data_IF_366621141734
#
_entry.id   IF_366621141734
#
_cell.length_a   1.000
_cell.length_b   1.000
_cell.length_c   1.000
_cell.angle_alpha   90.00
_cell.angle_beta   90.00
_cell.angle_gamma   90.00
#
_symmetry.space_group_name_H-M   'P 1'
#
loop_
_entity.id
_entity.type
_entity.pdbx_description
1 polymer ?
#
# COMPACT_ATOMS: atom_id res chain seq x y z
N UNK A 1 50.11 -12.17 -3.18
CA UNK A 1 48.84 -12.80 -2.21
C UNK A 1 47.56 -12.45 -2.27
N UNK A 2 47.23 -13.54 -3.51
CA UNK A 2 45.97 -13.81 -3.88
C UNK A 2 44.43 -14.57 -2.96
N UNK A 3 43.86 -13.60 -3.12
CA UNK A 3 42.45 -13.70 -2.48
C UNK A 3 41.53 -14.10 -3.78
N UNK A 4 41.67 -15.39 -3.80
CA UNK A 4 40.50 -15.90 -4.62
C UNK A 4 39.25 -16.34 -4.44
N UNK A 5 38.14 -15.81 -4.60
CA UNK A 5 36.69 -15.71 -4.43
C UNK A 5 36.63 -17.03 -5.00
N UNK A 6 35.64 -17.85 -4.06
CA UNK A 6 35.58 -19.52 -4.40
C UNK A 6 33.52 -19.22 -4.97
N UNK A 7 33.17 -18.49 -6.14
CA UNK A 7 31.94 -18.69 -6.87
C UNK A 7 32.43 -20.06 -6.90
N UNK A 8 31.22 -21.21 -6.26
CA UNK A 8 31.15 -22.30 -7.01
C UNK A 8 30.00 -21.75 -8.27
N UNK A 9 30.48 -22.12 -8.81
CA UNK A 9 29.95 -22.51 -10.42
C UNK A 9 28.89 -23.65 -10.54
N UNK A 10 27.30 -23.84 -10.42
CA UNK A 10 26.38 -25.09 -10.95
C UNK A 10 26.75 -24.90 -11.78
N UNK A 11 27.69 -26.00 -12.35
CA UNK A 11 27.46 -26.90 -13.88
C UNK A 11 25.98 -27.27 -14.35
N UNK A 12 25.21 -26.40 -14.97
CA UNK A 12 23.95 -26.86 -15.83
C UNK A 12 24.60 -27.25 -16.73
N UNK A 13 24.91 -29.04 -16.89
CA UNK A 13 25.20 -29.68 -17.74
C UNK A 13 23.65 -29.61 -18.85
N UNK A 14 23.61 -28.46 -19.83
CA UNK A 14 22.84 -28.30 -20.84
C UNK A 14 22.71 -29.88 -21.76
N UNK A 15 21.94 -30.88 -21.01
CA UNK A 15 21.28 -32.00 -21.76
C UNK A 15 20.07 -31.30 -22.86
N UNK A 16 20.85 -31.34 -24.28
CA UNK A 16 19.74 -31.45 -25.22
C UNK A 16 18.85 -32.66 -24.92
N UNK A 17 17.80 -32.16 -24.53
CA UNK A 17 16.32 -32.66 -24.16
C UNK A 17 15.73 -32.56 -25.41
N UNK A 18 15.61 -33.90 -26.65
CA UNK A 18 14.67 -34.19 -27.12
C UNK A 18 13.21 -33.88 -26.30
N UNK A 19 12.46 -32.75 -26.69
CA UNK A 19 10.91 -32.34 -26.61
C UNK A 19 10.02 -33.95 -26.27
N UNK A 20 10.33 -34.42 -24.63
CA UNK A 20 9.34 -35.56 -24.70
C UNK A 20 8.29 -35.36 -23.85
N UNK A 21 7.14 -35.68 -23.90
CA UNK A 21 6.33 -35.09 -23.26
C UNK A 21 6.27 -35.45 -21.73
N UNK A 22 6.07 -34.69 -20.53
CA UNK A 22 5.91 -34.38 -19.44
C UNK A 22 4.53 -34.50 -18.84
N UNK A 23 4.19 -35.64 -17.98
CA UNK A 23 3.30 -35.44 -16.97
C UNK A 23 3.39 -35.97 -15.52
N UNK A 24 3.73 -35.05 -14.52
CA UNK A 24 4.14 -35.59 -13.38
C UNK A 24 3.58 -34.53 -12.45
N UNK A 25 3.49 -35.29 -11.35
CA UNK A 25 3.73 -34.32 -10.27
C UNK A 25 4.63 -33.45 -9.48
N UNK A 26 5.20 -32.58 -8.71
CA UNK A 26 6.19 -31.81 -8.82
C UNK A 26 5.66 -31.10 -6.60
N UNK A 27 6.62 -31.65 -5.84
CA UNK A 27 6.50 -31.12 -4.64
C UNK A 27 7.47 -30.16 -4.22
N UNK A 28 7.39 -28.73 -3.73
CA UNK A 28 8.26 -27.82 -3.54
C UNK A 28 8.90 -28.79 -2.27
N UNK A 29 8.66 -29.03 -1.28
CA UNK A 29 9.02 -30.06 -0.63
C UNK A 29 8.88 -31.38 -0.12
N UNK A 30 9.88 -32.49 0.16
CA UNK A 30 9.78 -33.80 0.16
C UNK A 30 9.51 -34.21 1.71
N UNK A 31 9.96 -32.68 2.28
CA UNK A 31 10.07 -33.03 4.00
C UNK A 31 9.25 -31.72 4.91
N UNK A 32 8.32 -31.83 5.16
CA UNK A 32 7.66 -30.81 6.12
C UNK A 32 8.09 -30.59 7.80
N UNK A 33 8.66 -29.87 8.10
CA UNK A 33 8.33 -29.12 9.14
C UNK A 33 7.18 -28.50 9.79
N UNK A 34 6.31 -28.85 10.49
CA UNK A 34 5.08 -28.33 11.00
C UNK A 34 5.26 -26.95 11.71
N UNK A 35 4.85 -25.92 11.02
CA UNK A 35 4.79 -24.91 11.69
C UNK A 35 6.37 -23.90 11.36
N UNK A 36 7.23 -24.67 10.75
CA UNK A 36 8.48 -23.81 10.38
C UNK A 36 8.69 -24.18 9.03
N UNK A 37 8.27 -25.07 7.67
CA UNK A 37 8.11 -24.53 6.43
C UNK A 37 6.94 -23.51 5.94
N UNK A 38 7.38 -22.41 5.44
CA UNK A 38 6.38 -21.65 5.36
C UNK A 38 5.09 -21.81 4.47
N UNK A 39 6.20 -22.45 3.12
CA UNK A 39 4.75 -22.53 2.30
C UNK A 39 5.25 -24.32 2.16
N UNK A 40 4.54 -24.97 0.81
CA UNK A 40 4.34 -26.28 0.71
C UNK A 40 3.25 -26.15 -0.57
N UNK A 41 3.60 -26.68 -2.29
CA UNK A 41 2.93 -26.88 -3.26
C UNK A 41 3.11 -27.73 -3.56
N UNK A 42 1.48 -28.45 -4.11
CA UNK A 42 1.85 -29.83 -4.99
C UNK A 42 1.32 -29.45 -6.20
N UNK A 43 1.98 -29.63 -7.34
CA UNK A 43 1.91 -29.01 -8.70
C UNK A 43 1.75 -29.84 -9.57
N UNK A 44 0.48 -30.31 -10.26
CA UNK A 44 0.63 -31.43 -11.64
C UNK A 44 0.46 -30.80 -12.82
N UNK A 45 1.15 -31.09 -13.45
CA UNK A 45 1.74 -30.27 -15.03
C UNK A 45 1.48 -31.26 -15.76
N UNK A 46 0.70 -31.13 -16.86
CA UNK A 46 0.96 -32.00 -18.02
C UNK A 46 1.40 -30.89 -19.43
N UNK A 47 2.44 -31.73 -20.14
CA UNK A 47 2.56 -31.13 -21.35
C UNK A 47 2.52 -31.90 -22.38
N UNK A 48 1.84 -32.15 -23.74
CA UNK A 48 1.86 -32.82 -24.63
C UNK A 48 2.73 -32.73 -25.50
N UNK A 49 3.55 -34.25 -25.74
CA UNK A 49 4.32 -35.02 -26.85
C UNK A 49 4.04 -36.29 -26.98
N UNK A 50 5.40 -37.07 -27.65
CA UNK A 50 5.23 -38.38 -27.92
C UNK A 50 5.17 -39.19 -26.92
N UNK A 51 5.51 -39.16 -25.55
CA UNK A 51 5.33 -39.86 -24.74
C UNK A 51 4.07 -40.20 -23.92
N UNK A 52 3.13 -39.33 -24.57
CA UNK A 52 2.00 -39.32 -23.80
C UNK A 52 0.48 -39.43 -24.68
N UNK A 53 0.02 -40.52 -24.60
CA UNK A 53 -1.47 -41.18 -25.60
C UNK A 53 -2.64 -39.68 -25.34
N UNK A 54 -2.38 -39.09 -24.83
CA UNK A 54 -3.58 -37.92 -23.90
C UNK A 54 -3.06 -36.62 -25.01
N UNK A 55 -4.27 -37.15 -26.18
CA UNK A 55 -4.15 -35.83 -27.51
C UNK A 55 -4.88 -34.57 -27.19
N UNK A 56 -5.90 -34.50 -25.84
CA UNK A 56 -6.54 -32.95 -25.20
C UNK A 56 -7.09 -33.73 -24.24
N UNK A 57 -6.72 -33.24 -23.48
CA UNK A 57 -7.02 -32.51 -21.83
C UNK A 57 -8.10 -32.21 -21.44
N UNK A 58 -8.72 -32.55 -20.62
CA UNK A 58 -10.17 -32.20 -20.56
C UNK A 58 -9.93 -31.54 -18.73
N UNK A 59 -9.52 -32.13 -17.38
CA UNK A 59 -10.01 -32.36 -16.66
C UNK A 59 -8.75 -32.37 -15.68
N UNK A 60 -7.76 -31.91 -14.85
CA UNK A 60 -6.79 -32.16 -14.35
C UNK A 60 -7.34 -32.01 -12.61
N UNK A 61 -7.12 -33.58 -11.89
CA UNK A 61 -7.39 -33.61 -10.57
C UNK A 61 -6.19 -34.13 -10.16
N UNK A 62 -6.19 -33.39 -8.50
CA UNK A 62 -4.79 -33.39 -7.84
C UNK A 62 -5.94 -34.48 -6.65
N UNK A 63 -5.22 -35.05 -6.53
CA UNK A 63 -5.79 -36.13 -5.06
C UNK A 63 -4.61 -36.39 -4.18
N UNK A 64 -4.83 -36.59 -2.64
CA UNK A 64 -3.84 -36.88 -1.86
C UNK A 64 -4.31 -38.19 -1.07
N UNK A 65 -3.25 -39.01 -0.58
CA UNK A 65 -3.74 -40.13 0.60
C UNK A 65 -2.30 -39.48 1.75
N UNK A 66 -3.58 -38.86 2.86
CA UNK A 66 -3.09 -38.91 4.31
C UNK A 66 -2.82 -40.35 4.87
N UNK A 67 -1.87 -39.97 6.22
CA UNK A 67 -1.65 -41.28 6.69
C UNK A 67 -3.21 -41.39 7.33
N UNK A 68 -4.46 -41.18 8.12
CA UNK A 68 -5.69 -41.36 8.15
C UNK A 68 -6.31 -41.59 7.35
N UNK A 69 -5.90 -41.42 5.99
CA UNK A 69 -7.28 -41.82 5.16
C UNK A 69 -6.95 -43.15 4.62
N UNK A 70 -8.24 -44.06 4.23
CA UNK A 70 -7.96 -45.40 3.58
C UNK A 70 -7.77 -45.29 1.95
N UNK A 71 -8.25 -44.04 1.39
CA UNK A 71 -8.30 -43.65 -0.03
C UNK A 71 -8.00 -42.32 -0.52
N UNK A 72 -7.55 -41.96 -1.51
CA UNK A 72 -7.35 -40.72 -2.46
C UNK A 72 -8.32 -39.68 -1.96
N UNK A 73 -8.30 -38.62 -1.37
CA UNK A 73 -9.14 -37.95 -0.79
C UNK A 73 -8.66 -36.46 -2.28
N UNK A 74 -9.95 -36.26 -3.10
CA UNK A 74 -9.30 -35.31 -3.96
C UNK A 74 -9.43 -33.20 -3.61
N UNK A 75 -7.96 -32.94 -3.72
CA UNK A 75 -8.01 -31.94 -3.26
C UNK A 75 -8.14 -30.56 -3.61
N UNK A 76 -8.23 -30.73 -5.20
CA UNK A 76 -7.99 -29.65 -6.22
C UNK A 76 -8.69 -30.61 -7.47
N UNK A 77 -9.54 -29.86 -8.31
CA UNK A 77 -9.63 -30.25 -9.69
C UNK A 77 -9.98 -29.05 -10.23
N UNK A 78 -9.40 -28.93 -11.53
CA UNK A 78 -9.93 -27.70 -12.61
C UNK A 78 -10.33 -28.58 -13.77
N UNK A 79 -11.15 -27.93 -14.84
CA UNK A 79 -11.54 -28.55 -16.10
C UNK A 79 -11.64 -27.63 -17.08
N UNK A 80 -11.86 -28.06 -18.18
CA UNK A 80 -11.81 -26.99 -19.25
C UNK A 80 -12.89 -26.24 -19.17
N UNK A 81 -14.54 -27.10 -18.98
CA UNK A 81 -15.46 -26.17 -19.45
C UNK A 81 -15.94 -25.37 -18.62
N UNK A 82 -15.59 -25.14 -17.19
CA UNK A 82 -15.62 -24.24 -16.30
C UNK A 82 -14.71 -22.48 -16.59
N UNK A 83 -14.13 -23.25 -17.77
CA UNK A 83 -12.96 -21.73 -18.48
C UNK A 83 -12.03 -21.45 -17.56
N UNK A 84 -11.39 -23.30 -16.77
CA UNK A 84 -10.29 -23.07 -16.03
C UNK A 84 -10.23 -22.42 -14.67
N UNK A 85 -11.59 -21.58 -14.26
CA UNK A 85 -11.08 -21.30 -13.40
C UNK A 85 -12.15 -21.73 -12.02
N UNK A 86 -12.76 -22.49 -12.14
CA UNK A 86 -13.48 -23.53 -10.83
C UNK A 86 -11.86 -24.69 -10.25
N UNK A 87 -11.42 -23.66 -9.29
CA UNK A 87 -10.49 -24.94 -8.56
C UNK A 87 -11.26 -25.13 -7.00
N UNK A 88 -11.88 -26.62 -7.33
CA UNK A 88 -12.41 -26.68 -6.17
C UNK A 88 -11.88 -27.36 -5.21
N UNK A 89 -11.34 -26.57 -4.69
CA UNK A 89 -10.08 -26.77 -2.76
C UNK A 89 -11.06 -27.56 -2.02
N UNK A 90 -11.26 -28.82 -1.35
CA UNK A 90 -11.77 -29.38 -0.54
C UNK A 90 -11.09 -28.53 0.67
N UNK A 91 -9.18 -27.93 0.83
CA UNK A 91 -9.19 -27.53 2.12
C UNK A 91 -9.10 -25.82 2.21
N UNK A 92 -10.21 -25.74 3.31
CA UNK A 92 -10.55 -24.40 3.41
C UNK A 92 -9.01 -23.25 3.63
N UNK A 93 -7.52 -24.10 3.65
CA UNK A 93 -6.72 -23.19 3.95
C UNK A 93 -5.63 -23.25 2.72
N UNK A 94 -6.15 -23.59 1.62
CA UNK A 94 -5.03 -24.31 0.31
C UNK A 94 -5.49 -23.02 -0.71
N UNK A 95 -4.79 -22.53 -0.98
CA UNK A 95 -4.88 -21.52 -2.25
C UNK A 95 -4.38 -22.46 -3.85
N UNK A 96 -5.51 -22.50 -4.43
CA UNK A 96 -5.10 -23.17 -5.67
C UNK A 96 -5.12 -22.64 -6.96
N UNK A 97 -4.24 -22.85 -8.06
CA UNK A 97 -4.39 -22.03 -9.04
C UNK A 97 -4.31 -23.15 -10.11
N UNK A 98 -4.64 -23.08 -11.49
CA UNK A 98 -4.07 -23.54 -12.71
C UNK A 98 -4.56 -22.80 -13.99
N UNK A 99 -4.48 -23.97 -15.08
CA UNK A 99 -5.31 -23.76 -16.41
C UNK A 99 -4.99 -24.81 -17.29
N UNK A 100 -6.10 -25.10 -17.71
CA UNK A 100 -6.41 -26.12 -19.26
C UNK A 100 -5.99 -25.56 -20.38
N UNK A 101 -4.61 -26.36 -21.04
CA UNK A 101 -4.38 -25.41 -22.43
C UNK A 101 -4.32 -26.75 -23.26
N UNK A 102 -5.24 -26.38 -24.24
CA UNK A 102 -5.70 -27.58 -25.43
C UNK A 102 -4.20 -27.61 -26.25
N UNK A 103 -3.17 -27.13 -26.51
CA UNK A 103 -2.16 -26.68 -27.22
C UNK A 103 -0.76 -26.76 -26.46
N UNK A 104 -0.54 -26.34 -25.28
CA UNK A 104 0.47 -26.00 -24.55
C UNK A 104 0.88 -26.76 -23.06
N UNK A 105 1.28 -25.93 -22.39
CA UNK A 105 1.35 -27.16 -20.80
C UNK A 105 -0.42 -26.97 -20.08
N UNK A 106 -0.92 -27.73 -19.46
CA UNK A 106 -1.92 -27.36 -18.33
C UNK A 106 -1.12 -27.87 -17.35
N UNK A 107 -2.01 -27.14 -15.87
CA UNK A 107 -1.65 -26.75 -14.23
C UNK A 107 -2.34 -26.99 -13.78
N UNK A 108 -2.12 -27.59 -12.14
CA UNK A 108 -3.03 -27.63 -11.35
C UNK A 108 -2.33 -27.39 -10.12
N UNK A 109 -2.14 -26.61 -9.55
CA UNK A 109 -1.24 -26.08 -8.49
C UNK A 109 -2.11 -25.77 -7.04
N UNK A 110 -1.58 -26.43 -5.57
CA UNK A 110 -2.57 -26.13 -4.76
C UNK A 110 -1.01 -25.79 -3.98
N UNK A 111 -0.85 -24.66 -2.94
CA UNK A 111 -0.63 -24.31 -2.21
C UNK A 111 -1.05 -23.83 -0.28
N UNK A 112 -0.26 -24.59 -0.06
CA UNK A 112 -0.34 -23.94 1.65
C UNK A 112 0.28 -23.30 2.01
N UNK A 113 -0.22 -22.56 3.36
CA UNK A 113 0.93 -21.53 4.14
C UNK A 113 1.13 -22.08 5.68
N UNK A 114 2.31 -22.55 5.83
CA UNK A 114 1.72 -23.29 7.22
C UNK A 114 2.02 -24.48 7.33
N UNK A 115 2.10 -25.89 6.33
CA UNK A 115 1.63 -27.24 6.13
C UNK A 115 1.74 -27.72 7.53
N UNK A 116 0.44 -28.04 7.65
CA UNK A 116 0.21 -29.21 9.29
C UNK A 116 -0.06 -30.16 8.87
N UNK A 117 -0.31 -30.99 9.72
CA UNK A 117 0.13 -32.61 9.16
C UNK A 117 -0.89 -33.47 8.53
N UNK A 118 -2.64 -32.84 8.40
CA UNK A 118 -2.89 -33.09 7.41
C UNK A 118 -2.58 -32.59 5.64
N UNK A 119 -2.04 -31.64 5.85
CA UNK A 119 -1.37 -31.14 4.37
C UNK A 119 -0.37 -32.27 3.82
N UNK A 120 0.01 -33.30 4.22
CA UNK A 120 1.04 -34.33 4.01
C UNK A 120 0.95 -35.77 3.69
N UNK A 121 1.33 -36.38 2.96
CA UNK A 121 0.97 -38.00 2.04
C UNK A 121 1.57 -37.64 0.98
N UNK A 122 0.74 -39.00 0.47
CA UNK A 122 1.18 -39.16 -1.35
C UNK A 122 0.08 -38.33 -1.93
N UNK A 123 0.57 -37.44 -3.17
CA UNK A 123 -0.06 -36.93 -3.66
C UNK A 123 -0.15 -37.87 -5.15
N UNK A 124 -1.36 -37.38 -5.49
CA UNK A 124 -1.93 -37.98 -6.94
C UNK A 124 -2.32 -37.31 -7.98
N UNK A 125 -1.46 -36.86 -8.97
CA UNK A 125 -2.54 -36.41 -10.30
C UNK A 125 -2.74 -37.08 -11.33
N UNK A 126 -4.25 -37.17 -11.61
CA UNK A 126 -5.22 -37.64 -12.71
C UNK A 126 -4.86 -36.46 -13.94
N UNK A 127 -4.83 -36.72 -15.31
CA UNK A 127 -5.11 -36.48 -15.99
C UNK A 127 -6.09 -37.24 -17.17
N UNK A 128 -7.17 -36.41 -17.50
CA UNK A 128 -8.16 -37.12 -17.69
C UNK A 128 -8.84 -36.33 -19.16
N UNK A 129 -9.07 -37.21 -20.40
CA UNK A 129 -9.51 -36.52 -21.85
C UNK A 129 -9.39 -37.42 -22.79
N UNK A 130 -9.19 -36.75 -23.66
CA UNK A 130 -9.20 -37.98 -25.10
C UNK A 130 -7.77 -38.61 -25.98
N UNK A 131 -7.70 -39.31 -26.00
CA UNK A 131 -6.70 -39.98 -27.35
C UNK A 131 -7.08 -39.46 -28.58
N UNK A 132 -6.36 -39.61 -29.95
CA UNK A 132 -6.33 -39.34 -31.11
C UNK A 132 -7.52 -39.45 -31.42
N UNK A 133 -8.40 -40.67 -31.58
CA UNK A 133 -9.31 -41.12 -32.14
C UNK A 133 -10.42 -40.89 -31.11
N UNK A 134 -10.83 -39.65 -30.67
CA UNK A 134 -11.86 -39.54 -29.36
C UNK A 134 -12.05 -39.99 -28.61
N UNK A 135 -11.35 -41.65 -28.04
CA UNK A 135 -11.75 -41.91 -27.13
C UNK A 135 -11.17 -41.46 -25.90
N UNK A 136 -11.98 -41.79 -24.36
CA UNK A 136 -11.74 -41.45 -23.03
C UNK A 136 -10.19 -42.02 -22.33
N UNK A 137 -9.56 -41.50 -22.11
CA UNK A 137 -7.59 -41.77 -21.63
C UNK A 137 -7.70 -41.16 -20.08
N UNK A 138 -7.18 -41.76 -18.99
CA UNK A 138 -6.45 -41.12 -18.02
C UNK A 138 -5.47 -41.76 -18.02
N UNK A 139 -4.08 -40.84 -17.35
CA UNK A 139 -3.62 -40.82 -16.75
C UNK A 139 -2.83 -40.67 -15.36
N UNK A 140 -2.17 -41.21 -14.48
CA UNK A 140 -1.69 -41.03 -13.19
C UNK A 140 -0.85 -41.01 -12.62
N UNK A 141 0.05 -39.97 -12.38
CA UNK A 141 1.63 -39.88 -11.46
C UNK A 141 1.33 -39.77 -10.26
N UNK A 142 2.13 -39.84 -9.36
CA UNK A 142 2.46 -39.89 -7.68
C UNK A 142 3.76 -39.03 -7.13
N UNK A 143 4.19 -38.57 -6.34
CA UNK A 143 4.71 -38.17 -5.53
C UNK A 143 4.58 -38.07 -4.19
N UNK A 144 5.38 -38.27 -3.09
CA UNK A 144 4.97 -37.89 -1.56
C UNK A 144 5.93 -37.38 -1.10
N UNK A 145 4.88 -36.41 0.00
CA UNK A 145 6.19 -35.56 1.00
C UNK A 145 5.75 -36.77 2.55
N UNK A 146 7.02 -36.00 3.26
CA UNK A 146 6.86 -36.51 4.84
C UNK A 146 6.79 -35.59 5.77
N UNK A 147 5.87 -35.69 7.14
CA UNK A 147 6.26 -34.42 7.76
C UNK A 147 6.96 -35.00 9.19
N UNK A 148 7.27 -34.20 9.67
CA UNK A 148 7.69 -34.42 11.10
C UNK A 148 6.93 -32.96 12.00
N UNK A 149 7.08 -33.10 13.42
CA UNK A 149 7.19 -32.14 14.33
C UNK A 149 8.77 -31.57 14.18
N UNK A 150 8.69 -29.99 14.54
CA UNK A 150 10.00 -29.54 14.64
C UNK A 150 11.10 -29.80 16.05
N UNK A 151 12.28 -30.39 16.12
CA UNK A 151 13.08 -30.10 17.10
C UNK A 151 12.87 -28.97 18.03
N UNK A 152 13.46 -28.78 19.35
CA UNK A 152 13.02 -27.74 19.86
C UNK A 152 14.53 -27.30 19.00
N UNK A 153 15.59 -27.34 18.68
CA UNK A 153 16.63 -26.82 18.19
C UNK A 153 16.33 -25.79 16.72
N UNK A 154 15.08 -26.73 15.94
CA UNK A 154 14.28 -26.03 15.37
C UNK A 154 13.86 -24.54 15.21
N UNK A 155 13.26 -25.31 16.57
CA UNK A 155 12.50 -23.67 16.88
C UNK A 155 12.99 -22.42 17.53
N UNK A 156 14.27 -22.87 18.52
CA UNK A 156 15.24 -21.95 18.41
C UNK A 156 15.46 -21.22 17.53
N UNK A 157 16.43 -21.73 16.77
CA UNK A 157 17.01 -21.28 15.03
C UNK A 157 15.55 -20.42 14.59
N UNK A 158 14.86 -20.88 14.58
CA UNK A 158 13.42 -19.61 13.82
C UNK A 158 13.25 -18.81 14.56
N UNK A 159 13.18 -18.82 16.16
CA UNK A 159 13.03 -17.27 16.87
C UNK A 159 14.08 -16.71 16.50
N UNK A 160 16.06 -17.26 16.94
CA UNK A 160 16.72 -15.92 16.87
C UNK A 160 16.87 -15.21 14.99
N UNK A 161 15.89 -16.51 14.36
CA UNK A 161 16.09 -15.59 12.81
C UNK A 161 15.41 -14.75 12.72
N UNK A 162 13.74 -14.54 13.74
CA UNK A 162 12.44 -13.88 13.22
C UNK A 162 13.25 -12.91 14.28
N UNK A 163 13.52 -13.02 15.64
CA UNK A 163 13.93 -11.65 16.57
C UNK A 163 15.71 -10.30 15.60
N UNK A 164 16.56 -11.46 14.68
CA UNK A 164 16.75 -10.44 14.44
C UNK A 164 16.50 -9.98 13.19
N UNK A 165 15.67 -10.41 12.20
CA UNK A 165 14.85 -9.55 11.09
C UNK A 165 13.87 -8.13 11.61
N UNK A 166 13.63 -8.94 12.70
CA UNK A 166 12.63 -7.76 13.58
C UNK A 166 13.42 -7.01 13.95
N UNK A 167 14.79 -6.88 14.75
CA UNK A 167 15.64 -5.71 15.23
C UNK A 167 16.29 -5.48 13.50
N UNK A 168 16.11 -5.55 13.15
CA UNK A 168 16.84 -5.00 11.64
C UNK A 168 16.00 -4.21 11.05
N UNK A 169 14.40 -4.56 10.77
CA UNK A 169 13.44 -3.82 10.46
C UNK A 169 13.18 -2.20 11.55
N UNK A 170 13.17 -2.87 12.68
CA UNK A 170 13.35 -1.46 13.36
C UNK A 170 14.50 -0.53 12.87
N UNK A 171 15.23 -1.48 13.00
CA UNK A 171 16.92 -0.33 13.29
C UNK A 171 16.69 0.91 11.65
N UNK A 172 15.95 -0.08 10.66
CA UNK A 172 15.68 0.18 9.09
C UNK A 172 14.68 1.48 9.61
N UNK A 173 13.41 1.27 10.31
CA UNK A 173 12.56 2.32 10.32
C UNK A 173 13.07 3.28 10.79
N UNK A 174 13.89 3.32 12.25
CA UNK A 174 14.03 4.53 12.89
C UNK A 174 15.47 5.43 12.03
N UNK A 175 16.40 5.09 11.32
CA UNK A 175 16.93 5.39 10.06
C UNK A 175 15.90 6.29 8.99
N UNK A 176 14.67 5.77 8.81
CA UNK A 176 14.15 6.37 7.76
C UNK A 176 13.36 7.31 8.68
N UNK A 177 12.82 7.39 9.57
CA UNK A 177 12.03 8.82 10.85
C UNK A 177 13.15 9.26 10.31
N UNK A 178 14.34 9.25 11.01
CA UNK A 178 14.92 10.41 10.84
C UNK A 178 15.38 11.08 9.39
N UNK A 179 15.60 10.62 9.14
CA UNK A 179 15.38 11.18 7.76
C UNK A 179 14.20 11.93 7.12
N UNK A 180 13.17 11.07 7.59
CA UNK A 180 11.94 12.35 6.67
C UNK A 180 11.66 13.26 8.01
N UNK A 181 12.09 13.24 9.37
CA UNK A 181 11.96 14.10 9.92
C UNK A 181 12.94 15.59 9.72
N UNK A 182 14.37 14.98 9.22
CA UNK A 182 15.43 16.13 8.75
C UNK A 182 14.23 16.90 7.37
N UNK A 183 13.69 15.88 6.41
CA UNK A 183 13.34 16.96 5.37
C UNK A 183 11.71 17.48 5.48
N UNK A 184 11.74 17.34 6.54
CA UNK A 184 10.45 17.78 7.35
C UNK A 184 10.39 19.50 7.81
N UNK A 185 11.91 18.88 8.55
CA UNK A 185 12.31 20.63 9.37
C UNK A 185 13.13 21.20 8.26
N UNK A 186 14.08 20.64 7.33
CA UNK A 186 13.81 22.14 6.17
C UNK A 186 12.71 22.02 5.01
N UNK A 187 11.86 21.56 4.71
CA UNK A 187 10.60 21.87 4.20
C UNK A 187 9.93 22.87 5.14
N UNK A 188 9.97 22.30 6.32
CA UNK A 188 9.44 23.68 7.51
C UNK A 188 9.94 25.30 7.27
N UNK A 189 11.35 25.16 7.21
CA UNK A 189 12.36 26.14 7.17
C UNK A 189 12.31 27.04 6.06
N UNK A 190 12.16 26.35 5.01
CA UNK A 190 12.06 27.02 3.73
C UNK A 190 10.40 27.45 3.28
N UNK A 191 9.46 26.81 4.01
CA UNK A 191 7.89 27.26 3.47
C UNK A 191 7.55 28.51 4.54
N UNK A 192 8.15 28.45 5.65
CA UNK A 192 7.22 29.29 6.88
C UNK A 192 8.06 30.10 7.21
N UNK A 193 8.12 31.21 7.62
CA UNK A 193 8.89 32.08 8.80
C UNK A 193 8.59 31.59 10.20
N UNK A 194 9.78 32.31 10.80
CA UNK A 194 9.39 32.06 12.28
C UNK A 194 8.07 32.01 12.74
N UNK A 195 7.03 31.49 13.36
CA UNK A 195 6.21 31.08 13.68
C UNK A 195 6.05 31.96 14.98
N UNK A 196 4.80 31.63 15.71
CA UNK A 196 4.59 32.05 17.11
C UNK A 196 3.42 31.22 17.66
N UNK A 197 3.36 31.56 19.14
CA UNK A 197 2.19 30.61 20.16
C UNK A 197 1.35 31.28 20.65
N UNK A 198 0.56 30.94 19.98
CA UNK A 198 -0.91 31.12 21.22
C UNK A 198 -1.38 29.79 21.87
N UNK A 199 -1.90 30.01 23.41
CA UNK A 199 -2.77 28.80 23.88
C UNK A 199 -2.23 27.45 23.49
N UNK A 200 -0.40 27.29 23.59
CA UNK A 200 -0.30 26.42 23.23
C UNK A 200 -0.25 26.21 22.05
N UNK A 201 -0.92 26.48 20.98
CA UNK A 201 -1.39 26.08 19.85
C UNK A 201 -0.05 26.65 18.83
N UNK A 202 0.38 26.52 18.10
CA UNK A 202 1.75 27.12 16.82
C UNK A 202 1.05 27.57 15.61
N UNK A 203 1.98 28.51 15.40
CA UNK A 203 1.05 29.00 14.00
C UNK A 203 1.98 29.23 12.94
N UNK A 204 2.20 28.83 11.79
CA UNK A 204 3.09 29.46 11.32
C UNK A 204 2.83 30.09 9.80
N UNK A 205 3.51 31.35 9.44
CA UNK A 205 3.32 32.11 8.34
C UNK A 205 4.11 32.02 7.53
N UNK A 206 3.27 31.57 5.85
CA UNK A 206 4.11 31.06 4.96
C UNK A 206 5.33 32.10 4.37
N UNK A 207 6.28 31.41 3.89
CA UNK A 207 7.32 32.27 3.05
C UNK A 207 7.37 32.71 1.33
N UNK A 208 6.24 31.68 0.86
CA UNK A 208 5.56 31.12 -0.45
C UNK A 208 4.29 32.26 -0.71
N UNK A 209 4.21 32.83 -1.85
CA UNK A 209 3.17 33.24 -2.10
C UNK A 209 1.94 32.62 -2.27
N UNK A 210 0.57 33.09 -1.80
CA UNK A 210 -0.79 32.02 -1.99
C UNK A 210 -1.06 32.21 -3.25
N UNK A 211 -1.34 30.83 -4.08
CA UNK A 211 -1.51 30.65 -5.18
C UNK A 211 -3.14 30.14 -5.19
N UNK A 212 -3.67 29.78 -4.62
CA UNK A 212 -4.75 29.04 -4.15
C UNK A 212 -4.66 28.39 -2.62
N UNK A 213 -6.15 28.05 -2.55
CA UNK A 213 -6.59 27.75 -0.97
C UNK A 213 -6.13 26.02 -0.76
N UNK A 214 -6.51 25.27 -2.16
CA UNK A 214 -6.40 24.29 -1.86
C UNK A 214 -4.59 24.06 -1.68
N UNK A 215 -3.53 24.33 -2.22
CA UNK A 215 -2.40 24.20 -2.15
C UNK A 215 -1.73 24.81 -0.90
N UNK A 216 -2.55 25.52 -0.20
CA UNK A 216 -2.14 26.40 1.09
C UNK A 216 -3.04 25.45 2.28
N UNK A 217 -4.01 24.87 2.15
CA UNK A 217 -4.41 24.09 2.93
C UNK A 217 -3.40 22.65 2.59
N UNK A 218 -3.16 22.27 1.84
CA UNK A 218 -2.11 21.05 1.37
C UNK A 218 -0.96 21.36 2.53
N UNK A 219 -0.51 22.17 2.00
CA UNK A 219 0.88 23.02 2.80
C UNK A 219 1.16 23.08 4.17
N UNK A 220 -0.41 23.52 4.91
CA UNK A 220 -0.82 23.48 6.21
C UNK A 220 -0.73 22.33 6.44
N UNK A 221 -1.17 20.67 5.69
CA UNK A 221 -1.93 19.36 6.15
C UNK A 221 -0.18 18.75 6.23
N UNK A 222 0.91 18.76 5.34
CA UNK A 222 1.82 18.38 5.08
C UNK A 222 2.72 18.54 6.87
N UNK A 223 2.53 19.38 7.91
CA UNK A 223 2.60 19.88 9.00
C UNK A 223 2.06 19.44 10.13
N UNK A 224 0.99 18.63 9.67
CA UNK A 224 0.26 18.15 10.78
C UNK A 224 -1.13 19.48 11.36
N UNK A 225 -1.39 20.36 10.29
CA UNK A 225 -2.01 21.37 11.10
C UNK A 225 -2.73 21.81 9.79
N UNK A 226 -3.96 23.13 9.67
CA UNK A 226 -4.72 23.43 8.70
C UNK A 226 -4.40 24.95 8.58
N UNK A 227 -5.34 25.98 7.41
CA UNK A 227 -5.14 27.09 7.61
C UNK A 227 -5.73 27.60 9.02
N UNK A 228 -5.48 28.85 9.46
CA UNK A 228 -5.83 29.07 11.05
C UNK A 228 -7.15 29.25 10.60
N UNK A 229 -7.91 28.62 12.28
CA UNK A 229 -9.07 29.36 12.27
C UNK A 229 -9.27 29.90 13.67
N UNK A 230 -9.61 30.99 13.24
CA UNK A 230 -9.93 32.17 14.28
C UNK A 230 -10.89 31.97 14.60
N UNK A 231 -11.30 31.83 15.95
CA UNK A 231 -12.23 31.24 16.97
C UNK A 231 -12.57 32.32 18.34
N UNK A 232 -11.20 33.13 18.54
CA UNK A 232 -11.66 34.63 19.43
C UNK A 232 -11.04 35.59 19.58
N UNK A 233 -11.19 36.80 19.78
CA UNK A 233 -11.02 37.92 19.50
C UNK A 233 -9.53 38.40 20.16
N UNK A 234 -8.93 37.07 20.79
CA UNK A 234 -7.39 37.22 22.05
C UNK A 234 -6.63 36.46 20.94
N UNK A 235 -7.01 35.76 20.50
CA UNK A 235 -6.22 34.76 19.15
C UNK A 235 -5.91 35.40 18.18
N UNK A 236 -7.20 36.52 17.19
CA UNK A 236 -6.98 37.03 16.61
C UNK A 236 -5.97 38.52 16.90
N UNK A 237 -5.97 39.09 17.57
CA UNK A 237 -5.32 39.93 18.31
C UNK A 237 -3.70 39.53 18.25
N UNK A 238 -3.90 38.34 18.95
CA UNK A 238 -2.30 37.83 18.59
C UNK A 238 -1.71 37.73 17.60
N UNK A 239 -2.57 37.09 16.63
CA UNK A 239 -2.15 36.83 15.52
C UNK A 239 -2.01 38.24 14.31
N UNK A 240 -2.67 39.57 14.89
CA UNK A 240 -2.71 40.59 13.85
C UNK A 240 -1.54 41.36 14.84
N UNK A 241 -1.18 41.36 15.93
CA UNK A 241 0.24 41.91 16.31
C UNK A 241 0.98 41.21 15.69
N UNK A 242 1.03 39.62 15.56
CA UNK A 242 2.37 38.67 15.45
C UNK A 242 2.56 39.45 13.11
N UNK A 243 1.40 39.45 12.93
CA UNK A 243 1.84 39.69 10.97
C UNK A 243 1.88 41.32 11.30
N UNK A 244 1.74 42.11 12.38
CA UNK A 244 2.02 43.33 12.31
C UNK A 244 3.90 44.05 12.38
N UNK A 245 4.38 42.69 13.17
CA UNK A 245 5.58 42.90 13.36
C UNK A 245 6.09 42.35 12.60
N UNK A 246 5.78 41.00 11.55
CA UNK A 246 6.60 40.23 10.61
C UNK A 246 6.62 41.07 9.12
N UNK A 247 5.69 41.50 9.37
CA UNK A 247 4.90 42.33 7.51
C UNK A 247 4.81 43.48 7.68
N UNK A 248 5.06 44.36 8.68
CA UNK A 248 4.28 45.89 9.42
C UNK A 248 3.26 45.97 8.41
N UNK A 249 2.60 47.36 8.65
CA UNK A 249 0.96 47.90 8.60
C UNK A 249 0.77 48.73 7.50
N UNK A 250 1.93 49.20 6.62
CA UNK A 250 1.37 50.62 5.50
C UNK A 250 1.84 49.29 4.16
N UNK A 251 1.14 49.94 2.76
CA UNK A 251 1.08 49.93 1.68
C UNK A 251 2.90 49.70 1.40
N UNK A 252 3.28 48.79 0.72
CA UNK A 252 4.60 48.76 0.53
C UNK A 252 5.37 48.07 1.11
N UNK A 253 6.44 47.06 0.42
CA UNK A 253 6.50 45.71 1.37
C UNK A 253 6.75 44.26 0.28
N UNK A 254 5.56 44.34 -0.82
CA UNK A 254 5.30 43.31 -1.56
C UNK A 254 4.16 42.11 -1.53
N UNK A 255 3.80 42.03 0.07
CA UNK A 255 2.39 41.39 0.47
C UNK A 255 1.34 42.10 0.81
N UNK A 256 0.33 41.96 0.64
CA UNK A 256 -1.43 42.33 0.39
C UNK A 256 -1.51 42.01 1.66
N UNK A 257 -2.07 40.91 1.54
CA UNK A 257 -2.57 39.98 2.51
C UNK A 257 -2.20 38.58 2.87
N UNK A 258 -3.32 38.15 3.61
CA UNK A 258 -2.73 36.75 4.96
C UNK A 258 -4.13 36.03 4.74
N UNK A 259 -4.10 34.94 3.85
CA UNK A 259 -5.14 34.20 3.74
C UNK A 259 -5.30 33.39 5.04
N UNK A 260 -6.30 33.07 5.54
CA UNK A 260 -6.78 32.30 7.10
C UNK A 260 -7.87 31.32 6.28
N UNK A 261 -8.04 30.74 7.36
CA UNK A 261 -9.54 29.60 7.54
C UNK A 261 -10.86 30.41 6.97
N UNK A 262 -11.54 30.19 6.29
CA UNK A 262 -12.73 30.56 6.10
C UNK A 262 -13.57 30.95 4.24
N UNK A 263 -14.38 30.10 3.97
CA UNK A 263 -15.00 29.95 2.83
C UNK A 263 -16.65 29.95 3.06
N UNK A 264 -17.04 30.74 1.92
CA UNK A 264 -18.47 30.64 1.77
C UNK A 264 -18.88 29.56 0.13
N UNK A 265 -18.05 29.02 -0.28
CA UNK A 265 -18.03 28.56 -1.44
C UNK A 265 -19.46 27.56 -1.99
N UNK A 266 -19.53 27.11 -0.68
CA UNK A 266 -21.12 26.08 -0.08
C UNK A 266 -22.37 26.65 -0.63
N UNK A 267 -22.08 28.05 0.25
CA UNK A 267 -23.15 29.08 0.08
C UNK A 267 -22.79 30.22 0.11
N UNK A 268 -23.19 31.07 -0.63
CA UNK A 268 -22.60 32.84 -0.77
C UNK A 268 -23.37 33.19 1.05
N UNK A 269 -22.28 34.09 1.35
CA UNK A 269 -22.80 34.64 2.80
C UNK A 269 -23.35 34.33 3.90
N UNK A 270 -22.52 32.32 3.56
CA UNK A 270 -22.35 31.84 5.04
C UNK A 270 -20.86 31.00 5.04
N UNK A 271 -20.38 31.67 5.90
CA UNK A 271 -18.89 31.57 6.10
C UNK A 271 -18.54 29.96 6.96
N UNK A 272 -17.58 29.44 6.15
CA UNK A 272 -17.76 27.91 7.29
C UNK A 272 -15.80 27.90 7.40
N UNK A 273 -15.18 27.16 8.28
CA UNK A 273 -13.70 27.05 8.50
C UNK A 273 -13.45 25.71 7.34
N UNK A 274 -12.75 25.72 6.63
CA UNK A 274 -12.28 25.10 5.66
C UNK A 274 -11.92 23.42 6.67
N UNK A 275 -11.56 23.39 7.51
CA UNK A 275 -11.03 21.94 8.54
C UNK A 275 -11.80 21.52 9.20
N UNK A 276 -12.56 22.02 9.82
CA UNK A 276 -13.74 22.02 10.94
C UNK A 276 -14.79 21.87 10.38
N UNK A 277 -14.71 22.75 9.07
CA UNK A 277 -16.52 22.76 8.65
C UNK A 277 -17.35 23.70 9.51
N UNK A 278 -17.16 24.13 10.54
CA UNK A 278 -17.61 24.57 11.47
C UNK A 278 -18.30 26.51 10.88
N UNK A 279 -18.96 26.89 11.39
CA UNK A 279 -19.37 28.17 11.24
C UNK A 279 -18.49 29.28 11.93
N UNK A 280 -18.01 30.34 11.27
CA UNK A 280 -16.73 31.41 11.59
C UNK A 280 -17.40 31.75 13.37
N UNK A 281 -16.39 31.67 14.01
CA UNK A 281 -17.03 31.94 15.57
C UNK A 281 -16.51 32.99 15.35
N UNK A 282 -15.69 33.50 14.84
CA UNK A 282 -14.82 35.49 15.42
C UNK A 282 -14.49 35.76 14.15
N UNK A 283 -15.35 37.15 14.06
CA UNK A 283 -15.16 37.89 12.45
C UNK A 283 -15.07 39.20 13.27
N UNK A 284 -13.96 39.78 12.19
CA UNK A 284 -13.73 41.34 12.54
C UNK A 284 -13.53 42.22 11.36
N UNK A 285 -14.39 41.76 10.34
CA UNK A 285 -14.81 42.42 9.14
C UNK A 285 -14.36 44.01 8.59
N UNK A 286 -13.76 44.14 7.77
CA UNK A 286 -13.26 45.39 7.48
C UNK A 286 -14.86 46.18 6.77
N UNK A 287 -15.18 47.20 6.99
CA UNK A 287 -16.13 47.97 6.20
C UNK A 287 -15.87 48.22 5.06
N UNK A 288 -16.85 47.73 4.06
CA UNK A 288 -17.62 47.62 4.01
C UNK A 288 -18.00 45.38 3.37
N UNK A 289 -16.48 44.93 3.83
CA UNK A 289 -16.40 43.30 3.86
C UNK A 289 -17.70 42.55 4.55
N UNK A 290 -17.79 41.17 4.04
CA UNK A 290 -17.62 41.29 2.22
C UNK A 290 -18.57 41.62 1.52
N UNK A 291 -17.74 41.89 0.26
CA UNK A 291 -18.67 42.72 -0.12
C UNK A 291 -18.58 41.90 -2.36
N UNK A 292 -17.74 41.19 -2.55
CA UNK A 292 -17.58 40.72 -3.79
C UNK A 292 -18.54 39.42 -4.05
N UNK A 293 -19.32 39.06 -3.55
CA UNK A 293 -20.28 37.90 -3.48
C UNK A 293 -19.56 36.51 -4.13
N UNK A 294 -20.29 36.12 -5.14
CA UNK A 294 -19.68 34.87 -5.48
C UNK A 294 -18.28 34.68 -5.92
N UNK A 295 -18.06 35.36 -6.12
CA UNK A 295 -16.06 35.75 -7.11
C UNK A 295 -15.31 35.46 -5.99
N UNK A 296 -15.43 35.60 -4.72
CA UNK A 296 -14.35 35.93 -3.65
C UNK A 296 -15.30 35.47 -2.44
N UNK A 297 -14.80 34.18 -2.51
CA UNK A 297 -15.38 32.87 -1.43
C UNK A 297 -14.31 32.57 -0.37
N UNK A 298 -12.92 33.27 -0.46
CA UNK A 298 -11.97 32.64 0.44
C UNK A 298 -11.41 34.22 1.80
N UNK A 299 -11.17 33.58 2.85
CA UNK A 299 -10.78 34.65 3.72
C UNK A 299 -9.95 35.26 4.09
N UNK A 300 -8.99 36.23 3.60
CA UNK A 300 -7.86 37.03 4.16
C UNK A 300 -8.26 38.27 4.85
N UNK A 301 -6.93 37.97 5.79
CA UNK A 301 -6.57 39.75 6.81
C UNK A 301 -5.74 40.34 6.10
N UNK A 302 -6.42 41.38 5.46
CA UNK A 302 -5.83 42.68 4.52
C UNK A 302 -4.77 43.74 5.20
N UNK A 303 -3.77 43.24 4.81
CA UNK A 303 -2.48 44.41 5.59
C UNK A 303 -2.69 45.93 5.48
N UNK A 304 -3.15 46.36 4.14
CA UNK A 304 -3.48 47.33 4.28
C UNK A 304 -4.84 48.52 4.85
N UNK A 305 -5.62 47.41 5.42
CA UNK A 305 -7.11 47.50 6.28
C UNK A 305 -6.39 47.20 8.13
N UNK A 306 -5.22 47.26 8.35
CA UNK A 306 -4.59 47.15 9.66
C UNK A 306 -5.45 45.18 9.96
N UNK A 307 -5.07 44.60 8.49
CA UNK A 307 -5.13 42.89 8.82
C UNK A 307 -6.75 42.76 9.63
N UNK A 308 -7.63 43.75 9.26
CA UNK A 308 -9.46 43.20 9.26
C UNK A 308 -9.52 42.29 8.51
N UNK A 309 -10.49 41.41 8.21
CA UNK A 309 -11.13 40.15 7.49
C UNK A 309 -11.93 41.12 6.05
N UNK A 310 -11.60 40.20 5.26
CA UNK A 310 -12.11 40.88 3.71
C UNK A 310 -12.36 39.33 3.29
N UNK A 311 -13.26 39.63 1.91
CA UNK A 311 -13.54 37.94 1.23
C UNK A 311 -12.17 38.23 0.24
N UNK A 312 -11.97 37.43 -0.54
CA UNK A 312 -10.50 37.41 -0.98
C UNK A 312 -10.96 35.92 -2.31
N UNK A 313 -10.06 35.86 -3.51
CA UNK A 313 -10.02 34.99 -4.47
C UNK A 313 -9.38 33.47 -3.71
N UNK A 314 -10.02 32.82 -3.79
CA UNK A 314 -9.77 31.59 -3.31
C UNK A 314 -8.62 31.35 -4.53
N UNK A 315 -8.79 31.52 -5.63
CA UNK A 315 -7.57 31.03 -6.89
C UNK A 315 -6.84 32.72 -6.84
N UNK A 316 -5.58 32.90 -6.86
CA UNK A 316 -4.98 34.07 -7.01
C UNK A 316 -4.26 34.31 -8.18
N UNK A 317 -4.17 34.97 -8.58
CA UNK A 317 -2.66 35.98 -9.54
C UNK A 317 -2.93 36.87 -9.76
N UNK A 318 -3.76 37.75 -8.65
CA UNK A 318 -3.41 39.15 -8.84
C UNK A 318 -3.15 39.83 -7.91
N UNK A 319 -2.82 39.75 -6.76
CA UNK A 319 -2.43 39.85 -5.56
C UNK A 319 -0.97 39.28 -4.74
N UNK A 320 -0.42 39.57 -3.95
CA UNK A 320 0.38 38.82 -3.46
C UNK A 320 0.44 38.60 -2.04
N UNK A 321 -0.41 37.51 -1.46
CA UNK A 321 -0.73 37.33 -0.36
C UNK A 321 0.22 36.08 0.35
N UNK A 322 0.11 36.06 1.25
CA UNK A 322 0.67 34.45 2.06
C UNK A 322 -0.35 33.77 2.82
N UNK A 323 -0.20 32.78 3.48
CA UNK A 323 -1.49 31.82 3.97
C UNK A 323 -0.63 31.65 5.93
N UNK A 324 -1.16 31.92 6.47
CA UNK A 324 -1.35 30.96 7.76
C UNK A 324 -1.73 29.67 8.27
N UNK A 325 -1.02 28.81 8.63
CA UNK A 325 -1.40 27.78 9.12
C UNK A 325 -1.22 27.38 10.74
N UNK A 326 -2.09 27.15 11.17
CA UNK A 326 -2.35 26.48 12.49
C UNK A 326 -2.10 24.61 12.92
N UNK A 327 -1.11 24.68 13.61
CA UNK A 327 -0.61 23.14 14.11
C UNK A 327 -1.45 22.75 15.14
N UNK A 328 -1.79 21.29 14.51
CA UNK A 328 -2.77 20.78 15.80
C UNK A 328 -2.05 20.40 16.43
N UNK A 329 -1.80 20.19 17.97
CA UNK A 329 -1.02 19.89 19.23
C UNK A 329 -0.75 18.33 19.25
#
# INVERSE_FOLDING_TARGET
>A
MEFRSRLSYIFITLLIHNAAASFYVLLSHYRINYGITEDFVAECTFERGPSTNVSKVEVLTLSRLGEFHSSYVDVATIDYVTGGLAVVVADEVAVATGSINQTGVSTLSVKWRFPQEDQVGTYKCVAQGEDQSGRPISIEDTDAATGNLPVSTDLINKIISLDGQAKRREDQLRVEIEILDRKLDIMQAVLFVSGFTFNGVQYYLSRVPFSDDKQSMAACSVYGGHLAEIDTVDEYNAIVNYLKAELGASIGGGVDGVVVSGTDEVREGVWLYHFSGKPLKFVDWYGPEPNDGVFYNCLALWRANGYKMTDFPCGNNQYNALYLCEIIP
#
